data_IF_663385860340
#
_entry.id   IF_663385860340
#
_cell.length_a   1.000
_cell.length_b   1.000
_cell.length_c   1.000
_cell.angle_alpha   90.00
_cell.angle_beta   90.00
_cell.angle_gamma   90.00
#
_symmetry.space_group_name_H-M   'P 1'
#
loop_
_entity.id
_entity.type
_entity.pdbx_description
1 polymer ?
#
# COMPACT_ATOMS: atom_id res chain seq x y z
N UNK A 1 -6.94 -29.06 20.74
CA UNK A 1 -7.79 -29.02 20.23
C UNK A 1 -7.56 -27.48 19.52
N UNK A 2 -8.70 -26.92 20.27
CA UNK A 2 -8.89 -25.58 20.67
C UNK A 2 -7.80 -24.04 20.67
N UNK A 3 -6.48 -24.92 21.60
CA UNK A 3 -5.66 -23.70 21.85
C UNK A 3 -4.65 -23.95 20.39
N UNK A 4 -4.76 -25.45 20.29
CA UNK A 4 -3.75 -25.77 18.80
C UNK A 4 -4.34 -25.31 17.82
N UNK A 5 -5.24 -24.53 17.26
CA UNK A 5 -6.19 -23.98 16.50
C UNK A 5 -5.79 -22.61 16.74
N UNK A 6 -5.13 -22.42 17.43
CA UNK A 6 -5.04 -20.42 18.23
C UNK A 6 -6.17 -19.85 18.46
N UNK A 7 -7.03 -20.43 19.08
CA UNK A 7 -8.64 -19.90 19.59
C UNK A 7 -8.54 -19.52 21.00
N UNK A 8 -8.78 -18.18 20.99
CA UNK A 8 -9.52 -17.95 22.59
C UNK A 8 -10.57 -17.59 23.18
N UNK A 9 -11.37 -18.44 23.60
CA UNK A 9 -13.32 -19.22 23.92
C UNK A 9 -13.50 -18.46 25.05
N UNK A 10 -14.03 -17.45 24.95
CA UNK A 10 -14.39 -17.24 26.63
C UNK A 10 -15.99 -18.29 27.25
N UNK A 11 -15.05 -19.06 28.01
CA UNK A 11 -15.71 -20.51 28.24
C UNK A 11 -16.66 -20.40 28.73
N UNK A 12 -17.12 -19.25 29.61
CA UNK A 12 -18.17 -19.06 30.55
C UNK A 12 -19.04 -18.57 29.91
N UNK A 13 -19.29 -17.99 28.92
CA UNK A 13 -20.47 -17.09 27.85
C UNK A 13 -20.56 -18.47 26.93
N UNK A 14 -19.54 -19.60 26.64
CA UNK A 14 -20.06 -20.32 25.80
C UNK A 14 -20.89 -21.35 26.14
N UNK A 15 -20.63 -21.87 27.24
CA UNK A 15 -21.24 -22.80 28.64
C UNK A 15 -22.47 -22.30 29.57
N UNK A 16 -22.68 -20.80 29.38
CA UNK A 16 -24.01 -20.27 29.90
C UNK A 16 -25.20 -20.97 29.67
N UNK A 17 -25.49 -21.19 28.54
CA UNK A 17 -27.02 -21.45 28.32
C UNK A 17 -26.92 -23.50 27.83
N UNK A 18 -25.41 -23.84 28.24
CA UNK A 18 -25.18 -25.31 27.96
C UNK A 18 -25.30 -26.10 29.02
N UNK A 19 -26.59 -27.61 28.93
CA UNK A 19 -26.44 -28.38 30.13
C UNK A 19 -25.14 -28.61 30.87
N UNK A 20 -25.27 -28.98 31.68
CA UNK A 20 -23.73 -29.54 32.75
C UNK A 20 -23.83 -31.42 32.06
N UNK A 21 -23.34 -31.00 30.87
CA UNK A 21 -23.11 -32.62 30.10
C UNK A 21 -21.61 -32.43 29.06
N UNK A 22 -20.70 -33.35 29.31
CA UNK A 22 -19.39 -33.18 28.67
C UNK A 22 -19.98 -33.25 27.13
N UNK A 23 -20.89 -34.05 26.76
CA UNK A 23 -21.30 -34.33 25.35
C UNK A 23 -21.98 -33.07 25.08
N UNK A 24 -22.82 -32.27 25.74
CA UNK A 24 -23.12 -31.04 24.79
C UNK A 24 -22.07 -29.85 24.94
N UNK A 25 -21.25 -29.73 25.78
CA UNK A 25 -20.15 -28.82 26.06
C UNK A 25 -18.92 -29.46 24.55
N UNK A 26 -19.02 -30.42 23.92
CA UNK A 26 -17.95 -30.75 23.37
C UNK A 26 -18.57 -30.25 21.80
N UNK A 27 -19.84 -30.41 21.96
CA UNK A 27 -20.79 -30.20 20.72
C UNK A 27 -20.67 -28.89 20.56
N UNK A 28 -21.09 -27.98 21.85
CA UNK A 28 -20.99 -26.50 21.50
C UNK A 28 -19.54 -26.08 21.42
N UNK A 29 -18.56 -26.21 21.20
CA UNK A 29 -17.12 -26.15 21.12
C UNK A 29 -16.81 -26.76 19.77
N UNK A 30 -17.08 -27.79 19.08
CA UNK A 30 -17.10 -28.10 17.59
C UNK A 30 -17.75 -27.30 17.14
N UNK A 31 -19.19 -26.59 17.41
CA UNK A 31 -19.99 -25.84 16.66
C UNK A 31 -18.80 -24.17 16.63
N UNK A 32 -18.53 -23.97 17.78
CA UNK A 32 -17.80 -22.52 18.20
C UNK A 32 -16.82 -22.60 16.97
N UNK A 33 -15.96 -24.09 16.65
CA UNK A 33 -14.49 -23.83 16.03
C UNK A 33 -14.98 -24.12 14.81
N UNK A 34 -16.36 -24.94 14.25
CA UNK A 34 -16.61 -24.45 13.13
C UNK A 34 -16.50 -22.89 12.65
N UNK A 35 -17.81 -22.21 13.20
CA UNK A 35 -18.06 -20.78 13.73
C UNK A 35 -17.19 -19.74 13.28
N UNK A 36 -15.56 -20.48 13.52
CA UNK A 36 -14.54 -19.83 13.51
C UNK A 36 -13.79 -19.96 12.14
N UNK A 37 -14.66 -21.10 11.23
CA UNK A 37 -13.62 -21.27 9.91
C UNK A 37 -12.68 -22.58 10.11
N UNK A 38 -13.16 -23.61 10.47
CA UNK A 38 -12.40 -24.78 11.50
C UNK A 38 -13.12 -25.92 10.81
N UNK A 39 -13.56 -26.69 9.55
CA UNK A 39 -14.22 -27.99 9.38
C UNK A 39 -13.69 -29.03 10.42
N UNK A 40 -14.63 -29.53 9.73
CA UNK A 40 -14.13 -31.27 10.74
C UNK A 40 -13.82 -32.01 9.61
N UNK A 41 -12.88 -32.93 9.83
CA UNK A 41 -12.38 -33.20 11.11
C UNK A 41 -12.03 -32.38 11.58
N UNK A 42 -11.60 -32.42 13.33
CA UNK A 42 -10.95 -31.77 14.49
C UNK A 42 -9.76 -32.44 14.67
N UNK A 43 -8.75 -32.58 13.96
CA UNK A 43 -7.53 -33.76 14.61
C UNK A 43 -6.55 -32.61 14.99
N UNK A 44 -5.11 -32.82 15.04
CA UNK A 44 -4.48 -32.47 15.62
C UNK A 44 -3.98 -31.84 14.39
N UNK A 45 -3.69 -32.40 13.61
CA UNK A 45 -2.96 -31.44 12.24
C UNK A 45 -3.63 -30.68 11.34
N UNK A 46 -5.39 -30.66 11.56
CA UNK A 46 -5.86 -29.49 10.54
C UNK A 46 -6.04 -28.18 11.67
N UNK A 47 -5.61 -29.03 12.99
CA UNK A 47 -5.68 -27.48 14.24
C UNK A 47 -4.59 -26.55 13.50
N UNK A 48 -3.01 -27.41 13.52
CA UNK A 48 -2.50 -26.86 13.56
C UNK A 48 -1.96 -26.38 11.91
N UNK A 49 -2.65 -26.75 11.23
CA UNK A 49 -2.35 -26.18 9.93
C UNK A 49 -3.16 -24.96 9.49
N UNK A 50 -4.52 -24.81 10.60
CA UNK A 50 -5.08 -23.97 10.23
C UNK A 50 -4.83 -22.60 11.09
N UNK A 51 -4.03 -22.74 12.35
CA UNK A 51 -3.24 -22.08 12.83
C UNK A 51 -1.93 -21.32 11.98
N UNK A 52 -1.55 -22.20 11.30
CA UNK A 52 -0.23 -21.95 10.00
C UNK A 52 -0.95 -20.85 8.72
N UNK A 53 -1.98 -21.32 8.21
CA UNK A 53 -2.21 -20.58 7.47
C UNK A 53 -3.29 -19.49 7.63
N UNK A 54 -4.02 -19.01 8.85
CA UNK A 54 -4.17 -18.26 9.24
C UNK A 54 -3.41 -16.67 9.51
N UNK A 55 -2.23 -17.15 10.32
CA UNK A 55 -0.61 -16.42 10.02
C UNK A 55 0.02 -15.98 9.09
N UNK A 56 0.03 -16.89 7.94
CA UNK A 56 0.10 -16.90 7.02
C UNK A 56 -0.61 -16.16 6.29
N UNK A 57 -1.86 -15.52 6.26
CA UNK A 57 -2.62 -14.90 5.54
C UNK A 57 -2.69 -13.75 6.09
N UNK A 58 -2.64 -13.15 8.02
CA UNK A 58 -2.03 -12.31 8.32
C UNK A 58 -0.61 -11.62 7.85
N UNK A 59 0.37 -11.89 7.57
CA UNK A 59 1.40 -11.75 6.80
C UNK A 59 1.10 -10.94 5.57
N UNK A 60 0.65 -12.11 4.80
CA UNK A 60 -0.07 -11.37 3.51
C UNK A 60 -0.58 -10.56 3.54
N UNK A 61 -1.35 -10.09 4.15
CA UNK A 61 -2.14 -8.86 4.69
C UNK A 61 -1.30 -7.66 4.76
N UNK A 62 -0.69 -8.25 5.82
CA UNK A 62 0.32 -7.09 6.50
C UNK A 62 1.34 -6.40 4.92
N UNK A 63 2.19 -7.24 4.36
CA UNK A 63 2.78 -7.15 3.39
C UNK A 63 1.72 -6.22 1.70
N UNK A 64 0.20 -6.72 1.77
CA UNK A 64 -0.32 -6.09 0.85
C UNK A 64 -0.72 -4.51 0.74
N UNK A 65 -0.74 -4.17 2.67
CA UNK A 65 -0.83 -2.30 2.90
C UNK A 65 0.45 -1.93 2.92
N UNK A 66 1.62 -2.38 2.38
CA UNK A 66 3.10 -2.30 2.20
C UNK A 66 3.25 -2.06 0.74
N UNK A 67 2.69 -2.28 -0.23
CA UNK A 67 2.88 -2.51 -1.44
C UNK A 67 3.16 -0.95 -1.94
N UNK A 68 4.63 -0.91 -2.66
CA UNK A 68 4.53 0.44 -3.19
C UNK A 68 4.45 0.26 -5.09
N UNK A 69 4.41 -0.91 -5.44
CA UNK A 69 4.41 -1.21 -6.63
C UNK A 69 3.08 -1.24 -6.95
N UNK A 70 2.15 -0.78 -7.96
CA UNK A 70 0.74 -1.31 -7.82
C UNK A 70 1.26 -2.27 -9.45
N UNK A 71 0.88 -3.74 -9.18
CA UNK A 71 1.25 -4.73 -9.88
C UNK A 71 0.12 -4.84 -11.29
N UNK A 72 -1.01 -3.29 -11.02
CA UNK A 72 -2.36 -3.56 -11.99
C UNK A 72 -1.96 -3.71 -13.55
N UNK A 73 -2.68 -3.88 -14.75
CA UNK A 73 -2.70 -4.35 -16.12
C UNK A 73 -1.74 -2.85 -15.81
N UNK A 74 -2.45 -1.77 -15.79
CA UNK A 74 -0.98 -0.82 -16.06
C UNK A 74 -0.37 -0.46 -15.85
N UNK A 75 0.52 -1.30 -16.87
CA UNK A 75 2.05 -0.96 -16.97
C UNK A 75 2.30 -0.11 -17.66
N UNK A 76 2.45 1.29 -16.97
CA UNK A 76 1.90 2.30 -17.92
C UNK A 76 3.93 2.28 -17.93
N UNK A 77 4.17 2.46 -19.58
CA UNK A 77 5.26 2.87 -19.95
C UNK A 77 6.58 3.46 -19.39
N UNK A 78 7.59 4.07 -20.18
CA UNK A 78 8.17 4.44 -19.50
C UNK A 78 7.97 5.67 -19.35
N UNK A 79 7.36 6.83 -17.91
CA UNK A 79 7.40 7.92 -17.51
C UNK A 79 7.62 9.02 -18.22
N UNK A 80 6.79 9.90 -19.21
CA UNK A 80 7.50 10.59 -19.92
C UNK A 80 7.39 12.12 -18.90
N UNK A 81 8.40 12.62 -18.77
CA UNK A 81 8.74 14.23 -18.06
C UNK A 81 7.00 14.62 -18.16
N UNK A 82 6.62 15.29 -18.87
CA UNK A 82 5.41 15.36 -18.39
C UNK A 82 4.28 14.80 -17.99
N UNK A 83 4.07 13.46 -17.98
CA UNK A 83 3.51 12.69 -17.11
C UNK A 83 4.16 12.72 -15.58
N UNK A 84 5.11 12.72 -14.93
CA UNK A 84 5.34 13.19 -13.79
C UNK A 84 5.13 14.30 -13.86
N UNK A 85 5.51 15.61 -14.37
CA UNK A 85 5.30 17.06 -13.92
C UNK A 85 3.23 16.56 -13.58
N UNK A 86 2.61 16.34 -14.34
CA UNK A 86 0.96 15.96 -14.17
C UNK A 86 0.69 15.35 -12.39
N UNK A 87 1.63 14.31 -12.29
CA UNK A 87 1.59 13.22 -11.44
C UNK A 87 1.63 14.40 -10.35
N UNK A 88 2.99 14.84 -9.78
CA UNK A 88 3.54 15.97 -9.05
C UNK A 88 2.29 16.69 -8.70
N UNK A 89 1.65 17.75 -9.61
CA UNK A 89 0.89 18.51 -9.63
C UNK A 89 -0.27 18.04 -9.33
N UNK A 90 -0.88 16.78 -9.30
CA UNK A 90 -2.37 16.32 -8.74
C UNK A 90 -1.99 15.85 -7.14
N UNK A 91 -0.71 15.44 -7.31
CA UNK A 91 0.03 15.55 -5.82
C UNK A 91 -0.41 16.68 -4.67
N UNK A 92 0.73 17.48 -5.48
CA UNK A 92 0.18 19.20 -4.81
C UNK A 92 -1.27 19.45 -4.29
N UNK A 93 -2.17 19.39 -5.26
CA UNK A 93 -3.95 19.49 -4.71
C UNK A 93 -3.94 18.64 -3.98
N UNK A 94 -3.35 17.63 -2.96
CA UNK A 94 -3.87 16.93 -2.22
C UNK A 94 -3.07 17.01 -0.96
N UNK A 95 -1.90 17.76 -0.80
CA UNK A 95 -1.17 18.15 0.40
C UNK A 95 -1.82 19.45 0.44
N UNK A 96 -2.51 20.04 1.43
CA UNK A 96 -2.07 21.57 1.77
C UNK A 96 -3.87 21.95 1.20
N UNK A 97 -4.92 21.55 2.51
CA UNK A 97 -5.97 22.48 2.73
C UNK A 97 -5.39 23.11 3.87
N UNK A 98 -4.94 24.02 3.65
CA UNK A 98 -4.63 25.41 4.59
C UNK A 98 -5.50 26.51 3.68
N UNK A 99 -6.24 27.05 4.68
CA UNK A 99 -6.75 27.86 3.47
C UNK A 99 -5.87 29.09 4.11
N UNK A 100 -5.19 29.87 2.73
CA UNK A 100 -4.62 30.75 2.52
C UNK A 100 -4.17 31.22 0.75
N UNK A 101 -5.77 31.98 0.42
CA UNK A 101 -5.62 32.88 -0.61
C UNK A 101 -4.76 33.26 -1.43
N UNK A 102 -5.44 33.17 -2.81
CA UNK A 102 -4.37 33.93 -3.91
C UNK A 102 -3.77 33.07 -4.83
N UNK A 103 -4.59 32.62 -6.00
CA UNK A 103 -3.48 32.41 -7.37
C UNK A 103 -2.89 33.87 -7.86
N UNK A 104 -1.41 34.13 -7.69
CA UNK A 104 -0.68 34.87 -8.15
C UNK A 104 0.10 33.60 -8.24
N UNK A 105 0.96 33.90 -10.14
CA UNK A 105 1.67 33.29 -10.22
C UNK A 105 2.82 34.14 -9.60
N UNK A 106 3.68 34.07 -8.55
CA UNK A 106 4.62 34.82 -8.46
C UNK A 106 5.78 35.08 -9.61
N UNK A 107 6.03 36.08 -10.05
CA UNK A 107 6.85 36.29 -11.15
C UNK A 107 8.37 36.28 -10.82
N UNK A 108 8.58 36.15 -9.88
CA UNK A 108 9.51 35.88 -9.17
C UNK A 108 10.34 34.06 -9.58
N UNK A 109 9.27 33.58 -10.03
CA UNK A 109 9.27 31.75 -10.30
C UNK A 109 9.42 31.68 -11.69
N UNK A 110 8.95 32.36 -12.47
CA UNK A 110 9.23 33.09 -13.67
C UNK A 110 10.78 33.47 -13.82
N UNK A 111 11.55 34.43 -13.38
CA UNK A 111 12.26 35.26 -13.29
C UNK A 111 13.81 34.27 -13.15
N UNK A 112 13.46 33.60 -12.04
CA UNK A 112 14.18 32.31 -11.67
C UNK A 112 14.63 31.64 -12.78
N UNK A 113 13.58 31.08 -13.34
CA UNK A 113 13.59 29.94 -14.67
C UNK A 113 14.57 30.77 -15.79
N UNK A 114 14.22 31.84 -16.27
CA UNK A 114 14.71 32.75 -17.11
C UNK A 114 16.46 32.57 -16.85
N UNK A 115 16.66 33.31 -15.67
CA UNK A 115 17.62 33.26 -14.81
C UNK A 115 18.85 32.15 -14.99
N UNK A 116 17.97 31.02 -14.81
CA UNK A 116 18.78 30.09 -14.59
C UNK A 116 19.36 28.61 -16.00
N UNK A 117 18.27 29.55 -16.78
CA UNK A 117 18.06 29.34 -18.59
C UNK A 117 19.70 30.08 -19.05
N UNK A 118 19.64 31.46 -18.62
CA UNK A 118 20.37 32.08 -18.88
C UNK A 118 21.91 31.70 -18.83
N UNK A 119 22.16 31.75 -17.52
CA UNK A 119 23.22 30.97 -16.42
C UNK A 119 23.46 29.52 -17.23
N UNK A 120 22.90 29.12 -17.83
CA UNK A 120 23.20 27.47 -18.09
C UNK A 120 23.68 27.65 -19.09
N UNK A 121 22.70 28.66 -20.33
CA UNK A 121 23.28 29.10 -21.67
C UNK A 121 25.03 29.63 -21.83
N UNK A 122 25.14 30.94 -20.52
CA UNK A 122 26.15 31.27 -20.28
C UNK A 122 27.67 29.92 -20.05
N UNK A 123 26.98 28.73 -19.42
CA UNK A 123 28.12 28.40 -19.01
C UNK A 123 29.30 27.09 -20.00
N UNK A 124 28.22 27.18 -21.00
CA UNK A 124 28.67 26.69 -22.08
C UNK A 124 28.65 27.43 -23.02
N UNK A 125 29.20 28.37 -23.04
CA UNK A 125 29.47 29.37 -23.91
C UNK A 125 30.76 28.95 -24.52
N UNK A 126 31.82 28.87 -23.62
CA UNK A 126 33.28 28.50 -24.02
C UNK A 126 33.44 26.81 -24.54
N UNK A 127 32.69 26.08 -24.92
CA UNK A 127 32.55 24.92 -25.78
C UNK A 127 31.84 24.74 -26.95
N UNK A 128 31.32 25.92 -27.21
CA UNK A 128 30.59 26.29 -28.24
C UNK A 128 31.48 26.28 -29.43
N UNK A 129 31.70 25.06 -30.28
CA UNK A 129 32.96 25.09 -31.26
C UNK A 129 33.77 23.52 -30.94
N UNK A 130 33.94 23.45 -29.98
CA UNK A 130 34.21 21.99 -29.13
C UNK A 130 32.76 20.80 -29.11
N UNK A 131 31.91 21.29 -28.95
CA UNK A 131 31.04 20.40 -29.11
C UNK A 131 30.33 21.15 -30.76
N UNK A 132 30.53 20.76 -32.31
CA UNK A 132 30.09 20.97 -33.00
C UNK A 132 28.79 20.64 -33.05
N UNK A 133 27.81 21.81 -33.17
CA UNK A 133 25.94 22.10 -33.14
C UNK A 133 25.93 22.59 -34.28
N UNK A 134 26.19 21.81 -35.85
CA UNK A 134 25.56 21.47 -36.84
C UNK A 134 23.74 21.45 -36.66
N UNK A 135 23.44 22.76 -36.35
CA UNK A 135 22.15 22.58 -36.31
C UNK A 135 21.49 24.34 -36.87
N UNK A 136 21.69 24.55 -37.78
CA UNK A 136 22.07 25.47 -38.58
C UNK A 136 20.17 25.15 -38.73
N UNK A 137 19.18 26.06 -38.44
CA UNK A 137 17.99 26.03 -39.11
C UNK A 137 17.56 27.03 -39.41
N UNK A 138 17.04 27.10 -41.12
CA UNK A 138 16.41 27.77 -41.87
C UNK A 138 15.27 28.49 -41.60
#
# INVERSE_FOLDING_TARGET
MVILAGFRIPYKKLFEDVADSDRQRVKALEKEMERRGLTPPFTMESCKAFKLRKEQESELAELSKNSIIDLGEETHGRVTRRQHHEALARKSHREIIFEESSSEEDEEEIEEIEHMKEETQNLFKNLRGIVSDDADSD
#
